data_IF_121942807992
#
_entry.id   IF_121942807992
#
_cell.length_a   1.000
_cell.length_b   1.000
_cell.length_c   1.000
_cell.angle_alpha   90.00
_cell.angle_beta   90.00
_cell.angle_gamma   90.00
#
_symmetry.space_group_name_H-M   'P 1'
#
loop_
_entity.id
_entity.type
_entity.pdbx_description
1 polymer ?
#
# COMPACT_ATOMS: atom_id res chain seq x y z
N UNK A 1 1.21 -5.57 17.16
CA UNK A 1 1.02 -6.64 15.83
C UNK A 1 1.64 -6.07 14.21
N UNK A 2 2.35 -6.85 13.75
CA UNK A 2 2.87 -6.48 12.54
C UNK A 2 1.77 -7.62 11.46
N UNK A 3 0.78 -7.19 10.09
CA UNK A 3 0.50 -7.94 9.33
C UNK A 3 1.57 -8.52 8.42
N UNK A 4 1.66 -7.16 7.35
CA UNK A 4 2.83 -7.94 6.53
C UNK A 4 3.90 -6.81 6.47
N UNK A 5 5.03 -7.04 5.74
CA UNK A 5 6.36 -6.07 6.00
C UNK A 5 7.24 -5.83 4.70
N UNK A 6 7.36 -5.03 3.76
CA UNK A 6 8.18 -5.19 2.92
C UNK A 6 10.24 -4.75 3.61
N UNK A 7 10.56 -6.28 3.19
CA UNK A 7 12.49 -5.67 3.31
C UNK A 7 13.23 -5.67 2.23
N UNK A 8 14.02 -4.48 2.31
CA UNK A 8 14.68 -4.56 1.59
C UNK A 8 16.12 -3.65 1.76
N UNK A 9 17.32 -4.14 1.08
CA UNK A 9 18.59 -3.43 0.86
C UNK A 9 18.28 -2.32 0.40
N UNK A 10 18.01 -1.13 1.58
CA UNK A 10 17.65 0.27 1.24
C UNK A 10 18.57 1.10 0.52
N UNK A 11 18.58 1.99 -0.55
CA UNK A 11 19.38 2.70 -1.54
C UNK A 11 18.20 4.27 -1.87
N UNK A 12 17.62 4.50 -0.75
CA UNK A 12 16.63 5.55 -0.97
C UNK A 12 17.68 6.79 -0.79
N UNK A 13 16.91 8.00 -0.68
CA UNK A 13 17.42 9.66 -0.28
C UNK A 13 17.78 9.54 1.22
N UNK A 14 18.07 8.65 2.06
CA UNK A 14 18.24 9.11 3.66
C UNK A 14 20.03 8.42 4.07
N UNK A 15 21.06 8.95 3.41
CA UNK A 15 22.18 8.62 3.25
C UNK A 15 22.52 7.82 4.88
N UNK A 16 21.94 7.67 5.86
CA UNK A 16 22.27 7.06 7.09
C UNK A 16 22.17 5.52 6.99
N UNK A 17 21.22 5.20 6.13
CA UNK A 17 20.78 3.85 6.16
C UNK A 17 20.58 2.98 4.36
N UNK A 18 21.74 3.69 3.94
CA UNK A 18 22.14 3.01 2.58
C UNK A 18 22.42 1.55 2.72
N UNK A 19 22.38 0.70 1.93
CA UNK A 19 22.75 -0.33 1.85
C UNK A 19 22.14 -1.42 2.84
N UNK A 20 21.61 -0.85 4.02
CA UNK A 20 21.06 -1.38 5.25
C UNK A 20 19.87 -2.32 4.81
N UNK A 21 19.80 -3.83 5.45
CA UNK A 21 18.74 -4.34 5.32
C UNK A 21 17.17 -3.70 6.25
N UNK A 22 16.58 -2.50 5.69
CA UNK A 22 15.23 -2.32 5.95
C UNK A 22 13.97 -2.90 5.94
N UNK A 23 13.05 -3.27 6.92
CA UNK A 23 12.10 -3.43 6.85
C UNK A 23 10.49 -2.33 6.96
N UNK A 24 9.94 -2.19 6.09
CA UNK A 24 8.54 -1.16 5.91
C UNK A 24 7.43 -2.19 6.58
N UNK A 25 6.75 -1.99 7.52
CA UNK A 25 5.56 -2.66 7.59
C UNK A 25 4.38 -1.91 8.39
N UNK A 26 3.32 -1.84 7.51
CA UNK A 26 2.05 -1.71 8.55
C UNK A 26 2.31 -2.25 9.89
N UNK A 27 2.38 -1.55 11.00
CA UNK A 27 2.05 -1.77 12.38
C UNK A 27 1.10 -1.14 12.98
N UNK A 28 0.19 -2.28 13.38
CA UNK A 28 -1.14 -2.30 13.89
C UNK A 28 -0.84 -1.30 15.58
N UNK A 29 0.12 -1.17 16.31
CA UNK A 29 0.53 -0.56 17.46
C UNK A 29 1.35 0.02 17.32
N UNK A 30 1.77 1.36 16.69
CA UNK A 30 3.02 2.23 17.20
C UNK A 30 3.35 2.58 18.71
N UNK A 31 4.29 2.57 19.24
CA UNK A 31 4.89 2.23 20.82
C UNK A 31 3.79 3.41 21.78
N UNK A 32 3.49 2.89 22.32
CA UNK A 32 2.32 3.74 23.19
C UNK A 32 1.05 4.23 23.29
N UNK A 33 1.11 4.22 21.48
CA UNK A 33 -0.31 5.41 21.42
C UNK A 33 -1.88 4.47 21.25
N UNK A 34 -1.70 3.06 21.03
CA UNK A 34 -2.26 2.53 20.58
C UNK A 34 -3.36 2.80 19.25
N UNK A 35 -2.94 3.01 18.35
CA UNK A 35 -2.76 3.56 17.01
C UNK A 35 -1.51 2.87 16.38
N UNK A 36 -2.01 2.74 15.09
CA UNK A 36 -1.18 2.05 13.96
C UNK A 36 -0.55 3.24 13.37
N UNK A 37 0.58 2.55 12.41
CA UNK A 37 1.47 3.13 11.29
C UNK A 37 2.02 2.64 10.76
N UNK A 38 2.98 2.96 10.10
CA UNK A 38 4.19 2.87 8.75
C UNK A 38 5.12 2.93 10.56
N UNK A 39 5.59 1.57 11.00
CA UNK A 39 6.93 0.74 11.24
C UNK A 39 8.40 0.86 10.22
N UNK A 40 8.88 1.02 10.97
CA UNK A 40 10.33 1.43 9.94
C UNK A 40 11.51 0.41 11.12
N UNK A 41 12.09 -0.78 10.47
CA UNK A 41 13.20 -1.53 11.29
C UNK A 41 14.33 -1.63 10.66
N UNK A 42 15.89 -1.18 11.00
CA UNK A 42 16.51 -2.15 11.03
C UNK A 42 16.81 -3.63 11.10
N UNK A 43 16.81 -4.63 9.76
CA UNK A 43 16.70 -5.88 10.28
C UNK A 43 18.26 -6.37 9.82
N UNK A 44 19.56 -5.34 9.97
CA UNK A 44 20.67 -6.07 9.46
C UNK A 44 21.67 -7.05 10.19
N UNK A 45 20.76 -6.92 11.58
CA UNK A 45 21.22 -7.88 12.60
C UNK A 45 19.85 -8.77 12.73
N UNK A 46 19.91 -9.76 12.35
CA UNK A 46 18.42 -10.22 12.57
C UNK A 46 18.38 -11.07 14.35
N UNK A 47 19.68 -10.88 15.33
CA UNK A 47 19.30 -10.97 17.02
C UNK A 47 19.37 -9.73 17.61
N UNK A 48 19.63 -9.10 16.78
CA UNK A 48 19.52 -7.75 17.42
C UNK A 48 18.55 -6.25 16.43
N UNK A 49 17.31 -6.46 16.07
CA UNK A 49 16.42 -5.78 15.50
C UNK A 49 16.62 -4.33 16.21
N UNK A 50 16.63 -3.44 15.19
CA UNK A 50 16.56 -2.39 15.64
C UNK A 50 14.90 -1.82 15.27
N UNK A 51 14.49 -0.67 16.28
CA UNK A 51 13.42 -0.09 15.87
C UNK A 51 14.08 1.67 15.54
N UNK A 52 13.59 1.75 14.06
CA UNK A 52 14.09 3.23 14.07
C UNK A 52 13.12 4.04 13.94
N UNK A 53 11.79 4.01 13.39
CA UNK A 53 10.76 4.92 13.14
C UNK A 53 8.94 3.84 13.54
N UNK A 54 8.23 4.42 14.00
CA UNK A 54 6.86 4.17 13.85
C UNK A 54 6.15 5.49 13.62
N UNK A 55 5.58 5.78 12.73
CA UNK A 55 4.57 6.95 12.38
C UNK A 55 3.25 6.31 12.11
N UNK A 56 2.35 8.08 12.76
CA UNK A 56 1.03 7.04 13.03
C UNK A 56 0.03 7.96 12.13
N UNK A 57 -0.58 7.85 11.50
CA UNK A 57 -1.96 8.96 10.78
C UNK A 57 -3.24 9.09 11.33
N UNK A 58 -4.13 9.60 10.81
CA UNK A 58 -5.15 9.87 10.87
C UNK A 58 -5.80 8.19 10.41
N UNK A 59 -7.61 7.93 10.88
CA UNK A 59 -8.07 7.07 11.05
C UNK A 59 -7.09 5.94 10.95
N UNK A 60 -6.45 5.62 11.48
CA UNK A 60 -5.18 4.29 11.75
C UNK A 60 -5.92 3.18 12.34
N UNK A 61 -6.76 1.90 11.59
CA UNK A 61 -7.26 1.21 11.61
C UNK A 61 -6.67 -0.22 12.05
N UNK A 62 -6.03 -0.76 10.88
CA UNK A 62 -5.30 -1.60 10.43
C UNK A 62 -4.62 -1.76 9.48
N UNK A 63 -3.08 -0.96 9.65
CA UNK A 63 -2.48 -0.62 8.68
C UNK A 63 -1.35 -2.11 8.16
N UNK A 64 -2.17 -2.49 7.19
CA UNK A 64 -1.99 -3.97 6.68
C UNK A 64 -0.86 -4.19 6.05
N UNK A 65 -0.50 -3.20 4.83
CA UNK A 65 0.59 -3.91 3.94
C UNK A 65 0.67 -2.53 3.09
N UNK A 66 1.98 -2.79 2.05
CA UNK A 66 2.68 -1.82 1.35
C UNK A 66 3.75 -1.93 0.69
N UNK A 67 4.37 -1.39 -0.76
CA UNK A 67 4.99 -1.28 -0.95
C UNK A 67 5.93 0.22 -1.43
N UNK A 68 7.10 -0.79 -1.43
CA UNK A 68 8.13 1.25 -1.93
C UNK A 68 8.35 1.39 -3.44
N UNK A 69 8.56 2.85 -3.71
CA UNK A 69 9.18 2.84 -4.74
C UNK A 69 10.30 2.72 -5.23
N UNK A 70 10.90 2.39 -6.71
CA UNK A 70 12.00 1.68 -6.94
C UNK A 70 12.64 2.78 -6.75
N UNK A 71 12.76 4.01 -6.33
CA UNK A 71 13.43 5.25 -5.94
C UNK A 71 13.69 4.95 -3.92
N UNK A 72 13.39 4.22 -3.83
CA UNK A 72 13.00 3.70 -1.84
C UNK A 72 12.67 5.11 -1.38
N UNK A 73 11.99 6.51 -1.98
CA UNK A 73 12.01 7.43 -1.44
C UNK A 73 10.17 7.34 -1.46
N UNK A 74 9.30 6.60 -1.66
CA UNK A 74 8.21 6.74 -1.90
C UNK A 74 7.92 5.16 -1.17
N UNK A 75 6.57 5.28 -0.19
CA UNK A 75 6.36 3.97 0.48
C UNK A 75 4.34 4.24 0.34
N UNK A 76 3.82 3.25 -0.38
CA UNK A 76 2.38 3.20 -0.82
C UNK A 76 2.03 2.23 0.06
N UNK A 77 0.99 2.61 1.18
CA UNK A 77 0.59 1.48 2.31
C UNK A 77 -1.00 1.60 2.10
N UNK A 78 -1.63 0.87 2.13
CA UNK A 78 -3.24 0.46 2.74
C UNK A 78 -3.30 -0.07 4.18
N UNK A 79 -4.79 0.27 4.88
CA UNK A 79 -5.56 -0.30 6.08
C UNK A 79 -6.64 -0.75 5.55
N UNK A 80 -6.69 -1.81 5.68
CA UNK A 80 -7.80 -3.14 5.67
C UNK A 80 -9.62 -2.66 6.51
N UNK A 81 -8.95 -1.83 7.67
CA UNK A 81 -10.43 -1.96 8.44
C UNK A 81 -10.60 0.23 7.93
N UNK A 82 -9.72 1.18 7.94
CA UNK A 82 -9.89 2.33 7.70
C UNK A 82 -11.31 2.84 7.16
N UNK A 83 -12.13 1.86 6.33
CA UNK A 83 -13.42 2.30 5.23
C UNK A 83 -14.47 1.63 6.25
N UNK A 84 -13.82 0.18 6.87
CA UNK A 84 -15.37 -0.20 8.07
C UNK A 84 -15.38 0.22 9.06
N UNK A 85 -13.57 0.94 9.87
CA UNK A 85 -14.26 1.59 10.94
C UNK A 85 -14.50 2.89 10.79
N UNK A 86 -14.24 3.95 10.41
CA UNK A 86 -14.27 4.91 10.14
C UNK A 86 -14.92 5.91 8.69
N UNK A 87 -15.38 5.01 8.09
CA UNK A 87 -16.53 5.06 6.99
C UNK A 87 -15.55 5.89 5.90
N UNK A 88 -14.56 6.31 5.12
CA UNK A 88 -13.68 6.94 4.67
C UNK A 88 -14.08 5.54 3.69
N UNK A 89 -13.19 6.82 2.14
CA UNK A 89 -13.85 6.03 0.86
C UNK A 89 -12.36 5.36 0.83
N UNK A 90 -11.95 4.53 -0.05
CA UNK A 90 -11.05 3.45 -0.44
C UNK A 90 -9.78 4.24 -0.34
N UNK A 91 -8.38 4.00 0.18
CA UNK A 91 -7.40 4.62 0.48
C UNK A 91 -6.36 4.08 0.31
N UNK A 92 -5.63 4.82 0.05
CA UNK A 92 -3.97 4.62 -0.36
C UNK A 92 -2.90 5.39 0.13
N UNK A 93 -2.34 5.51 0.76
CA UNK A 93 -1.37 6.22 1.77
C UNK A 93 -0.17 6.41 1.17
N UNK A 94 0.29 7.72 1.18
CA UNK A 94 1.96 7.87 0.39
C UNK A 94 3.18 8.59 1.25
N UNK A 95 3.87 8.12 1.64
CA UNK A 95 4.54 8.14 2.65
C UNK A 95 6.07 8.83 2.27
N UNK A 96 6.54 9.69 2.37
CA UNK A 96 7.78 10.10 1.99
C UNK A 96 9.07 9.81 2.80
N UNK A 97 9.83 8.78 2.53
CA UNK A 97 11.39 8.40 3.27
C UNK A 97 12.24 9.09 3.27
N UNK A 98 12.66 10.69 3.21
CA UNK A 98 12.97 10.69 3.32
C UNK A 98 14.32 11.24 3.62
N UNK A 99 13.50 10.87 5.25
CA UNK A 99 13.96 10.78 6.36
C UNK A 99 13.92 9.56 7.64
N UNK A 100 13.97 8.23 7.15
CA UNK A 100 13.48 7.16 8.26
C UNK A 100 13.02 6.99 9.27
N UNK A 101 14.06 7.98 9.93
CA UNK A 101 13.39 8.50 12.09
C UNK A 101 12.02 9.14 11.45
N UNK A 102 12.06 9.69 10.77
CA UNK A 102 10.39 10.32 10.76
C UNK A 102 9.54 10.49 9.32
N UNK A 103 9.44 9.43 8.64
CA UNK A 103 8.50 9.73 7.66
C UNK A 103 7.32 10.26 7.41
N UNK A 104 7.30 11.21 6.85
CA UNK A 104 6.10 11.54 6.73
C UNK A 104 4.64 11.55 5.53
N UNK A 105 3.52 11.55 5.85
CA UNK A 105 2.35 11.17 4.78
C UNK A 105 2.30 12.66 4.15
N UNK A 106 2.40 12.14 3.02
CA UNK A 106 2.57 13.28 1.99
C UNK A 106 1.45 13.90 0.98
N UNK A 107 0.78 12.73 1.04
CA UNK A 107 -0.18 12.46 0.38
C UNK A 107 -1.45 11.15 0.76
N UNK A 108 -2.48 10.82 0.34
CA UNK A 108 -3.45 9.90 -0.11
C UNK A 108 -4.45 10.44 -1.34
N UNK A 109 -4.17 9.19 -1.86
CA UNK A 109 -5.38 8.68 -2.84
C UNK A 109 -6.42 8.03 -2.48
N UNK A 110 -7.81 8.37 -3.07
CA UNK A 110 -9.06 8.26 -2.59
C UNK A 110 -9.94 7.78 -3.99
N UNK A 111 -10.68 6.48 -3.44
CA UNK A 111 -11.91 6.37 -4.52
C UNK A 111 -12.81 6.82 -4.16
N UNK A 112 -13.23 8.01 -4.80
CA UNK A 112 -14.51 8.85 -4.25
C UNK A 112 -15.56 8.14 -4.83
N UNK A 113 -15.43 6.99 -5.63
CA UNK A 113 -16.91 6.72 -6.33
C UNK A 113 -17.40 5.47 -5.64
N UNK A 114 -16.53 4.58 -4.34
CA UNK A 114 -16.97 4.16 -3.30
C UNK A 114 -16.07 3.86 -2.07
N UNK A 115 -16.66 3.08 -0.95
CA UNK A 115 -16.20 2.64 0.20
C UNK A 115 -16.21 1.23 0.39
N UNK A 116 -15.40 0.58 -0.65
CA UNK A 116 -14.72 -0.70 -0.72
C UNK A 116 -13.40 -0.67 0.79
N UNK A 117 -13.15 -1.75 0.98
CA UNK A 117 -11.83 -2.18 2.21
C UNK A 117 -11.01 -2.33 0.47
N UNK A 118 -9.97 -1.74 1.09
CA UNK A 118 -8.34 -1.70 0.69
C UNK A 118 -7.65 -2.84 0.86
N UNK A 119 -6.73 -3.63 -0.05
CA UNK A 119 -6.30 -5.04 0.63
C UNK A 119 -5.00 -4.85 -0.19
N UNK A 120 -3.99 -6.26 -0.90
CA UNK A 120 -3.29 -6.03 -0.83
C UNK A 120 -2.43 -5.02 -2.49
N UNK A 121 -1.50 -4.62 -2.35
CA UNK A 121 -1.25 -3.50 -3.43
C UNK A 121 0.65 -3.72 -3.59
N UNK A 122 1.04 -3.43 -4.94
CA UNK A 122 2.34 -3.31 -5.09
C UNK A 122 2.26 -2.27 -6.22
N UNK A 123 4.27 -2.08 -5.70
CA UNK A 123 3.93 -1.24 -6.83
C UNK A 123 4.97 -1.54 -7.79
N UNK A 124 5.22 -1.34 -9.12
CA UNK A 124 5.48 -2.12 -10.23
C UNK A 124 6.15 -0.78 -11.34
N UNK A 125 7.17 -0.70 -11.71
CA UNK A 125 7.30 -0.23 -13.26
C UNK A 125 6.32 0.98 -13.13
N UNK A 126 6.42 1.88 -12.05
CA UNK A 126 5.40 3.06 -12.04
C UNK A 126 4.15 3.06 -11.49
N UNK A 127 3.47 1.88 -11.82
CA UNK A 127 1.90 2.06 -10.93
C UNK A 127 1.89 1.08 -10.01
N UNK A 128 0.91 1.62 -9.43
CA UNK A 128 0.75 1.37 -8.03
C UNK A 128 -0.78 -0.22 -8.64
N UNK A 129 -0.62 -1.32 -8.40
CA UNK A 129 -1.73 -2.44 -8.54
C UNK A 129 -1.55 -2.77 -7.75
N UNK A 130 -3.86 -2.80 -6.82
CA UNK A 130 -4.05 -3.13 -5.84
C UNK A 130 -5.36 -3.95 -6.30
N UNK A 131 -5.67 -4.60 -5.21
CA UNK A 131 -7.37 -5.57 -5.09
C UNK A 131 -7.65 -4.55 -3.63
N UNK A 132 -9.06 -4.71 -4.39
CA UNK A 132 -9.93 -3.86 -3.39
C UNK A 132 -11.20 -5.03 -3.14
N UNK A 133 -11.07 -5.95 -2.97
CA UNK A 133 -12.26 -6.64 -2.10
C UNK A 133 -13.00 -6.71 -3.69
N UNK A 134 -14.57 -6.27 -3.17
CA UNK A 134 -15.62 -5.34 -3.89
C UNK A 134 -15.44 -5.10 -4.68
N UNK A 135 -14.84 -4.02 -4.98
CA UNK A 135 -14.31 -2.48 -6.18
C UNK A 135 -13.19 -3.33 -6.95
N UNK A 136 -12.52 -4.52 -7.06
CA UNK A 136 -11.44 -5.53 -8.04
C UNK A 136 -10.65 -4.69 -7.54
N UNK A 137 -9.40 -4.74 -8.97
CA UNK A 137 -8.16 -4.73 -9.28
C UNK A 137 -8.73 -3.10 -9.31
N UNK A 138 -7.65 -2.17 -8.85
CA UNK A 138 -7.07 -0.88 -9.21
C UNK A 138 -5.99 -1.04 -9.88
N UNK A 139 -5.53 0.15 -10.67
CA UNK A 139 -4.36 0.46 -11.46
C UNK A 139 -4.19 1.67 -10.78
N UNK A 140 -3.23 2.36 -10.42
CA UNK A 140 -2.76 4.00 -10.32
C UNK A 140 -1.55 4.34 -10.74
N UNK A 141 -1.63 5.29 -11.21
CA UNK A 141 0.27 5.70 -11.38
C UNK A 141 0.79 6.90 -10.67
N UNK A 142 1.82 6.76 -10.46
CA UNK A 142 2.52 7.47 -9.79
C UNK A 142 3.81 7.98 -10.56
N UNK A 143 3.15 9.71 -9.94
CA UNK A 143 4.18 10.64 -10.77
C UNK A 143 4.62 11.54 -9.54
N UNK A 144 6.15 11.11 -9.38
CA UNK A 144 6.97 11.77 -8.05
C UNK A 144 7.21 13.15 -8.29
N UNK A 145 6.99 13.71 -9.89
CA UNK A 145 7.66 14.83 -10.23
C UNK A 145 6.37 16.19 -10.37
N UNK A 146 5.58 14.95 -9.78
CA UNK A 146 4.16 16.25 -9.60
C UNK A 146 4.24 17.48 -8.18
N UNK A 147 3.82 18.57 -9.13
CA UNK A 147 3.76 20.05 -7.70
C UNK A 147 3.30 19.46 -6.52
N UNK A 148 1.69 19.25 -7.40
CA UNK A 148 1.16 19.23 -6.16
C UNK A 148 0.60 17.91 -5.40
N UNK A 149 0.86 17.47 -4.80
CA UNK A 149 0.78 15.76 -3.82
C UNK A 149 -0.85 14.93 -4.20
N UNK A 150 -1.70 15.78 -4.05
CA UNK A 150 -3.36 15.41 -4.60
C UNK A 150 -3.11 14.59 -6.30
N UNK A 151 -1.96 15.43 -7.12
CA UNK A 151 -2.03 14.82 -8.07
C UNK A 151 -0.75 13.89 -8.68
N UNK A 152 -0.23 13.62 -7.47
CA UNK A 152 1.18 12.10 -7.74
C UNK A 152 0.26 11.18 -8.05
N UNK A 153 -1.12 10.52 -7.66
CA UNK A 153 -1.48 9.67 -7.68
C UNK A 153 -2.76 10.12 -8.68
N UNK A 154 -2.70 8.90 -9.28
CA UNK A 154 -4.27 9.05 -10.45
C UNK A 154 -4.37 7.39 -11.17
N UNK A 155 -5.90 6.61 -10.79
CA UNK A 155 -6.19 5.79 -11.74
C UNK A 155 -6.70 5.64 -13.42
N UNK A 156 -6.00 4.82 -13.71
CA UNK A 156 -5.33 4.56 -14.92
C UNK A 156 -6.73 3.71 -15.83
N UNK A 157 -6.87 2.53 -14.97
CA UNK A 157 -7.55 1.66 -15.24
C UNK A 157 -8.38 0.72 -14.06
N UNK A 158 -9.24 0.27 -14.35
CA UNK A 158 -9.59 -1.08 -12.80
C UNK A 158 -10.40 -2.35 -14.07
N UNK A 159 -10.38 -3.49 -13.39
CA UNK A 159 -10.83 -4.62 -13.52
C UNK A 159 -11.77 -4.94 -12.12
N UNK A 160 -13.01 -5.51 -12.21
CA UNK A 160 -14.11 -6.10 -11.20
C UNK A 160 -14.94 -7.02 -11.97
N UNK A 161 -14.72 -8.40 -10.88
CA UNK A 161 -15.43 -9.84 -11.40
C UNK A 161 -16.34 -9.95 -10.52
N UNK A 162 -16.67 -8.80 -9.18
CA UNK A 162 -17.77 -8.72 -8.00
C UNK A 162 -19.04 -8.19 -8.91
N UNK A 163 -20.06 -8.73 -9.42
CA UNK A 163 -21.48 -7.90 -9.69
C UNK A 163 -22.28 -7.08 -8.80
N UNK A 164 -21.86 -7.65 -7.33
CA UNK A 164 -23.34 -7.08 -6.66
C UNK A 164 -22.76 -5.88 -6.11
N UNK A 165 -23.66 -5.03 -5.43
CA UNK A 165 -23.46 -3.41 -4.89
C UNK A 165 -21.91 -3.62 -3.70
N UNK A 166 -21.14 -3.27 -3.97
CA UNK A 166 -20.35 -2.82 -2.67
C UNK A 166 -21.18 -2.53 -1.36
N UNK A 167 -20.60 -3.34 -0.06
CA UNK A 167 -21.05 -3.29 1.02
C UNK A 167 -20.18 -3.40 2.18
N UNK A 168 -19.44 -2.65 1.73
CA UNK A 168 -18.41 -1.96 2.80
C UNK A 168 -17.70 -3.13 3.66
N UNK A 169 -18.19 -4.61 4.70
CA UNK A 169 -18.21 -4.71 5.30
C UNK A 169 -17.90 -6.65 5.18
N UNK A 170 -17.51 -6.81 4.05
CA UNK A 170 -17.38 -8.15 3.49
C UNK A 170 -16.57 -7.85 2.06
N UNK A 171 -15.61 -9.29 2.76
CA UNK A 171 -14.31 -9.52 1.96
C UNK A 171 -14.76 -10.41 0.63
N UNK A 172 -15.45 -9.86 0.11
CA UNK A 172 -15.84 -10.65 -1.08
C UNK A 172 -15.40 -9.58 -2.44
N UNK A 173 -14.71 -10.59 -3.76
CA UNK A 173 -14.10 -10.06 -5.11
C UNK A 173 -12.50 -10.30 -5.02
N UNK A 174 -11.90 -8.87 -4.87
CA UNK A 174 -10.13 -9.77 -5.44
C UNK A 174 -9.23 -9.85 -4.10
N UNK A 175 -8.89 -10.88 -3.59
CA UNK A 175 -8.50 -11.35 -2.48
C UNK A 175 -6.80 -10.85 -2.72
N UNK A 176 -6.33 -10.70 -3.78
CA UNK A 176 -4.48 -10.68 -4.38
C UNK A 176 -4.37 -11.05 -5.80
N UNK A 177 -3.22 -10.42 -6.24
CA UNK A 177 -2.73 -10.04 -7.65
C UNK A 177 -1.57 -10.64 -7.90
N UNK A 178 -0.96 -10.63 -9.02
CA UNK A 178 0.43 -10.58 -8.97
C UNK A 178 0.61 -9.82 -10.11
N UNK A 179 1.60 -8.73 -10.68
CA UNK A 179 1.77 -7.37 -11.02
C UNK A 179 3.28 -7.87 -11.78
N UNK A 180 4.06 -8.60 -11.73
CA UNK A 180 5.33 -8.93 -12.21
C UNK A 180 6.21 -9.53 -13.19
N UNK A 181 4.71 -9.83 -14.24
CA UNK A 181 4.85 -10.36 -15.67
C UNK A 181 5.62 -9.42 -15.83
N UNK A 182 7.02 -9.98 -16.46
CA UNK A 182 7.78 -8.27 -18.45
C UNK A 182 6.74 -8.43 -18.69
N UNK A 183 5.90 -8.68 -19.27
CA UNK A 183 4.72 -8.61 -20.61
C UNK A 183 3.86 -7.95 -20.10
N UNK A 184 3.76 -7.30 -19.01
CA UNK A 184 2.53 -6.53 -18.07
C UNK A 184 1.56 -7.25 -17.80
N UNK A 185 1.57 -8.49 -17.56
CA UNK A 185 0.15 -9.27 -17.07
C UNK A 185 0.04 -9.63 -15.73
N UNK A 186 -1.01 -9.26 -15.22
CA UNK A 186 -1.47 -9.34 -14.11
C UNK A 186 -2.08 -10.26 -13.95
N UNK A 187 -1.79 -11.64 -12.84
CA UNK A 187 -2.71 -12.64 -12.24
C UNK A 187 -3.55 -11.98 -11.51
N UNK A 188 -4.88 -12.71 -11.26
CA UNK A 188 -5.71 -12.14 -10.08
C UNK A 188 -6.18 -13.22 -9.57
N UNK A 189 -6.53 -13.20 -8.38
CA UNK A 189 -7.49 -14.08 -7.53
C UNK A 189 -8.83 -13.64 -7.04
N UNK A 190 -9.83 -13.97 -6.78
CA UNK A 190 -10.85 -13.75 -6.19
C UNK A 190 -11.70 -15.03 -5.32
N UNK A 191 -12.06 -13.94 -4.23
CA UNK A 191 -12.69 -15.43 -3.28
C UNK A 191 -14.22 -15.93 -4.58
N UNK A 192 -14.95 -15.99 -4.92
CA UNK A 192 -16.03 -16.58 -5.31
C UNK A 192 -15.82 -16.26 -6.51
N UNK A 193 -15.32 -15.46 -7.62
CA UNK A 193 -15.70 -15.51 -9.16
C UNK A 193 -14.31 -16.55 -9.91
N UNK A 194 -13.41 -16.59 -8.99
CA UNK A 194 -12.07 -17.84 -9.92
C UNK A 194 -10.49 -16.82 -10.12
N UNK A 195 -10.05 -17.12 -10.70
CA UNK A 195 -8.28 -16.17 -11.28
C UNK A 195 -9.01 -15.93 -12.99
N UNK A 196 -8.68 -14.52 -13.34
CA UNK A 196 -8.55 -13.83 -14.15
C UNK A 196 -7.03 -13.20 -14.26
N UNK A 197 -6.93 -12.92 -15.40
CA UNK A 197 -5.30 -12.88 -16.37
C UNK A 197 -5.70 -11.63 -17.13
N UNK A 198 -5.53 -10.15 -16.61
CA UNK A 198 -5.53 -9.35 -16.82
C UNK A 198 -4.41 -8.51 -17.50
N UNK A 199 -4.38 -8.17 -18.55
CA UNK A 199 -3.06 -6.90 -19.48
C UNK A 199 -3.78 -5.30 -20.06
N UNK A 200 -3.16 -4.55 -19.33
CA UNK A 200 -3.00 -2.97 -19.18
C UNK A 200 -3.75 -2.99 -21.35
N UNK A 201 -4.81 -2.35 -21.83
CA UNK A 201 -4.75 -2.22 -22.88
C UNK A 201 -3.97 -0.91 -23.27
N UNK A 202 -3.25 -0.67 -24.18
CA UNK A 202 -2.13 0.24 -24.84
C UNK A 202 -2.89 1.91 -25.16
#
# INVERSE_FOLDING_TARGET
YIHDCQCVYYNGPDKHFKKTEICLCGAKDCIKKNKGGLGIFDMTNRTNIKHISCTTYENSSYPHQGWISDSHRYFFMGDESDEMEHHVHTTTLVWDLSELESPTLVTQWQNLNTMSVDHNLFYYRGLITQSNYENGIRILKFNSSASTPSSNLKEIAHFDAFTAPVRVTTSNGTWGHWPFYEDGVVVTSTLNEGVFVLKLQD
#
